data_IF_371100294864
#
_entry.id   IF_371100294864
#
_cell.length_a   1.000
_cell.length_b   1.000
_cell.length_c   1.000
_cell.angle_alpha   90.00
_cell.angle_beta   90.00
_cell.angle_gamma   90.00
#
_symmetry.space_group_name_H-M   'P 1'
#
loop_
_entity.id
_entity.type
_entity.pdbx_description
1 polymer ?
#
# COMPACT_ATOMS: atom_id res chain seq x y z
N UNK A 1 8.02 30.53 12.84
CA UNK A 1 6.54 30.08 12.84
C UNK A 1 6.23 29.10 14.44
N UNK A 2 4.62 29.38 14.59
CA UNK A 2 4.42 28.98 16.15
C UNK A 2 3.51 27.24 15.72
N UNK A 3 3.80 26.32 16.24
CA UNK A 3 2.80 25.77 16.26
C UNK A 3 1.52 25.69 16.11
N UNK A 4 0.73 26.46 16.12
CA UNK A 4 -0.33 26.70 16.42
C UNK A 4 -0.88 27.21 15.38
N UNK A 5 0.21 27.87 14.53
CA UNK A 5 0.20 27.95 12.88
C UNK A 5 0.61 26.99 12.32
N UNK A 6 1.26 26.07 12.12
CA UNK A 6 1.36 24.67 11.57
C UNK A 6 0.05 24.26 11.90
N UNK A 7 -0.54 23.81 12.82
CA UNK A 7 -1.86 23.40 13.27
C UNK A 7 -3.32 23.89 12.52
N UNK A 8 -3.55 25.36 11.94
CA UNK A 8 -4.17 25.89 11.21
C UNK A 8 -4.64 25.41 9.97
N UNK A 9 -5.83 25.56 9.55
CA UNK A 9 -7.00 24.90 7.91
C UNK A 9 -6.00 23.31 7.68
N UNK A 10 -6.78 22.36 9.00
CA UNK A 10 -6.64 21.10 8.84
C UNK A 10 -8.17 20.83 7.64
N UNK A 11 -7.97 19.74 6.94
CA UNK A 11 -9.44 19.20 6.28
C UNK A 11 -10.12 18.87 6.56
N UNK A 12 -11.13 19.75 5.91
CA UNK A 12 -12.72 19.72 6.45
C UNK A 12 -13.51 19.18 5.51
N UNK A 13 -13.98 17.69 6.05
CA UNK A 13 -14.29 16.81 4.49
C UNK A 13 -16.06 17.40 5.02
N UNK A 14 -16.45 18.08 6.56
CA UNK A 14 -17.53 18.32 6.79
C UNK A 14 -17.75 19.04 7.88
N UNK A 15 -18.06 20.59 8.03
CA UNK A 15 -18.14 21.30 9.39
C UNK A 15 -19.08 20.96 10.24
N UNK A 16 -19.83 20.19 10.21
CA UNK A 16 -21.21 19.99 10.80
C UNK A 16 -20.57 18.47 11.70
N UNK A 17 -19.69 17.70 11.19
CA UNK A 17 -19.06 16.36 11.63
C UNK A 17 -18.93 16.43 13.28
N UNK A 18 -18.16 17.58 13.92
CA UNK A 18 -18.06 17.46 15.49
C UNK A 18 -18.37 19.04 15.72
N UNK A 19 -19.04 19.86 15.28
CA UNK A 19 -19.70 21.07 15.82
C UNK A 19 -20.68 21.03 16.97
N UNK A 20 -21.27 19.51 17.00
CA UNK A 20 -22.53 19.72 18.11
C UNK A 20 -21.97 18.10 18.98
N UNK A 21 -20.31 17.70 19.09
CA UNK A 21 -20.00 16.90 19.71
C UNK A 21 -19.98 17.36 21.68
N UNK A 22 -20.57 16.84 22.56
CA UNK A 22 -20.65 17.28 23.78
C UNK A 22 -20.19 16.09 24.77
N UNK A 23 -19.45 15.86 25.49
CA UNK A 23 -18.83 14.99 26.30
C UNK A 23 -19.38 15.42 27.83
N UNK A 24 -20.35 16.36 27.89
CA UNK A 24 -20.98 16.70 29.43
C UNK A 24 -22.60 15.80 29.36
N UNK A 25 -23.06 15.67 28.55
CA UNK A 25 -24.12 14.90 28.36
C UNK A 25 -24.32 13.88 28.59
N UNK A 26 -23.33 13.29 29.22
CA UNK A 26 -23.32 12.01 30.57
C UNK A 26 -23.56 10.69 29.33
N UNK A 27 -22.72 11.09 28.14
CA UNK A 27 -22.31 8.93 27.55
C UNK A 27 -21.34 8.69 28.39
N UNK A 28 -21.52 8.00 29.56
CA UNK A 28 -21.05 6.60 30.25
C UNK A 28 -20.16 5.95 28.79
N UNK A 29 -18.45 6.05 28.78
CA UNK A 29 -17.76 5.63 28.02
C UNK A 29 -18.08 4.26 27.73
N UNK A 30 -18.91 3.41 28.62
CA UNK A 30 -19.13 2.12 28.29
C UNK A 30 -20.91 1.89 28.28
N UNK A 31 -21.37 3.07 27.73
CA UNK A 31 -23.13 2.83 27.34
C UNK A 31 -22.91 2.61 25.71
N UNK A 32 -23.55 1.27 25.77
CA UNK A 32 -23.90 0.78 24.48
C UNK A 32 -22.63 0.45 23.53
N UNK A 33 -22.49 -0.77 23.40
CA UNK A 33 -21.10 -1.33 22.40
C UNK A 33 -22.06 -1.28 21.48
N UNK A 34 -21.67 -0.80 20.18
CA UNK A 34 -22.37 -0.65 18.87
C UNK A 34 -23.17 -2.45 18.47
N UNK A 35 -24.47 -2.01 17.85
CA UNK A 35 -24.92 -3.82 17.60
C UNK A 35 -24.49 -3.88 16.75
N UNK A 36 -24.20 -5.39 17.27
CA UNK A 36 -23.52 -6.54 16.15
C UNK A 36 -24.51 -6.88 14.73
N UNK A 37 -23.92 -6.84 13.90
CA UNK A 37 -24.31 -6.85 12.48
C UNK A 37 -24.35 -8.52 12.51
N UNK A 38 -25.78 -9.26 11.95
CA UNK A 38 -26.04 -10.61 12.16
C UNK A 38 -26.58 -10.92 10.47
N UNK A 39 -25.88 -11.30 9.88
CA UNK A 39 -26.59 -11.92 8.50
C UNK A 39 -27.29 -12.54 8.31
N UNK A 40 -28.61 -12.52 7.78
CA UNK A 40 -29.54 -13.25 7.74
C UNK A 40 -29.98 -14.11 6.17
N UNK A 41 -29.07 -13.16 4.91
CA UNK A 41 -29.01 -13.63 3.78
C UNK A 41 -27.79 -14.01 3.26
N UNK A 42 -28.08 -15.18 2.69
CA UNK A 42 -26.47 -15.51 1.69
C UNK A 42 -26.13 -15.09 0.58
N UNK A 43 -25.21 -14.57 0.88
CA UNK A 43 -25.15 -13.57 -0.37
C UNK A 43 -23.74 -13.82 -1.25
N UNK A 44 -23.72 -14.31 -2.76
CA UNK A 44 -22.38 -14.78 -2.83
C UNK A 44 -21.62 -14.04 -3.11
N UNK A 45 -19.75 -14.57 -3.10
CA UNK A 45 -19.20 -13.65 -3.48
C UNK A 45 -18.04 -14.02 -5.09
N UNK A 46 -18.57 -12.49 -5.43
CA UNK A 46 -17.94 -12.83 -7.12
C UNK A 46 -16.60 -13.07 -7.79
N UNK A 47 -15.35 -12.81 -6.04
CA UNK A 47 -14.34 -13.65 -6.45
C UNK A 47 -13.80 -14.28 -5.33
N UNK A 48 -13.15 -15.24 -5.55
CA UNK A 48 -12.44 -15.67 -4.72
C UNK A 48 -10.64 -16.00 -4.67
N UNK A 49 -9.52 -15.71 -3.35
CA UNK A 49 -8.59 -15.21 -3.20
C UNK A 49 -8.18 -16.71 -3.15
N UNK A 50 -7.14 -17.10 -4.14
CA UNK A 50 -6.43 -18.40 -4.10
C UNK A 50 -4.96 -18.33 -4.38
N UNK A 51 -4.47 -19.28 -3.24
CA UNK A 51 -3.45 -19.41 -3.23
C UNK A 51 -2.50 -19.84 -4.43
N UNK A 52 -1.44 -19.96 -4.53
CA UNK A 52 -0.76 -20.51 -6.09
C UNK A 52 0.12 -22.08 -4.69
N UNK A 53 -0.38 -23.16 -5.72
CA UNK A 53 -0.16 -24.57 -5.02
C UNK A 53 1.31 -24.98 -5.10
N UNK A 54 2.08 -24.20 -6.45
CA UNK A 54 3.54 -24.43 -6.70
C UNK A 54 4.07 -24.51 -5.72
N UNK A 55 5.21 -25.23 -5.35
CA UNK A 55 5.90 -24.53 -4.17
C UNK A 55 6.87 -23.61 -4.42
N UNK A 56 7.42 -22.84 -3.33
CA UNK A 56 8.04 -21.54 -4.20
C UNK A 56 9.72 -21.40 -5.37
N UNK A 57 10.21 -22.68 -4.43
CA UNK A 57 11.61 -23.58 -5.63
C UNK A 57 11.54 -24.07 -6.78
N UNK A 58 10.27 -25.21 -6.91
CA UNK A 58 9.88 -25.16 -8.22
C UNK A 58 9.09 -24.08 -9.61
N UNK A 59 8.80 -23.33 -8.42
CA UNK A 59 8.21 -21.94 -9.49
C UNK A 59 9.25 -21.06 -9.80
N UNK A 60 10.21 -21.16 -8.92
CA UNK A 60 12.03 -20.34 -8.93
C UNK A 60 12.45 -21.12 -10.34
N UNK A 61 12.87 -22.10 -10.25
CA UNK A 61 13.55 -23.06 -11.32
C UNK A 61 12.68 -22.87 -12.61
N UNK A 62 11.89 -22.53 -12.89
CA UNK A 62 11.11 -23.56 -14.34
C UNK A 62 11.25 -21.83 -14.49
N UNK A 63 10.73 -20.61 -13.60
CA UNK A 63 10.93 -19.44 -14.29
C UNK A 63 12.49 -19.32 -14.66
N UNK A 64 13.56 -19.40 -14.17
CA UNK A 64 14.82 -19.78 -14.65
C UNK A 64 15.24 -20.31 -16.18
N UNK A 65 14.37 -21.50 -15.92
CA UNK A 65 14.71 -22.34 -17.49
C UNK A 65 14.10 -21.65 -18.44
N UNK A 66 12.46 -21.37 -18.47
CA UNK A 66 11.67 -20.53 -19.47
C UNK A 66 12.61 -19.11 -19.75
N UNK A 67 13.04 -18.61 -19.04
CA UNK A 67 13.98 -17.32 -19.02
C UNK A 67 15.46 -17.99 -20.16
N UNK A 68 16.20 -18.39 -20.01
CA UNK A 68 16.92 -19.27 -20.64
C UNK A 68 16.61 -19.75 -22.14
N UNK A 69 15.16 -20.56 -22.11
CA UNK A 69 14.91 -21.24 -23.30
C UNK A 69 14.43 -20.23 -23.92
N UNK A 70 13.31 -19.16 -23.54
CA UNK A 70 12.58 -18.40 -24.29
C UNK A 70 13.33 -18.22 -25.97
N UNK A 71 12.39 -18.38 -26.72
CA UNK A 71 12.86 -18.44 -28.75
C UNK A 71 13.40 -17.13 -28.34
N UNK A 72 14.54 -17.29 -29.17
CA UNK A 72 15.56 -15.74 -29.03
C UNK A 72 14.87 -14.88 -30.17
N UNK A 73 13.47 -14.86 -30.52
CA UNK A 73 12.89 -13.91 -31.61
C UNK A 73 13.07 -12.54 -31.44
N UNK A 74 13.59 -12.53 -30.10
CA UNK A 74 14.24 -10.61 -30.00
C UNK A 74 15.87 -10.92 -29.76
N UNK A 75 16.20 -10.94 -30.67
CA UNK A 75 18.01 -10.70 -30.53
C UNK A 75 17.82 -9.60 -31.74
N UNK A 76 18.00 -8.56 -31.68
CA UNK A 76 18.50 -7.10 -31.73
C UNK A 76 18.74 -6.37 -30.37
N UNK A 77 19.96 -6.16 -29.85
CA UNK A 77 20.25 -5.41 -28.88
C UNK A 77 21.03 -5.95 -27.76
N UNK A 78 21.83 -5.74 -27.62
CA UNK A 78 23.14 -5.87 -26.41
C UNK A 78 23.36 -7.56 -26.21
N UNK A 79 24.33 -7.74 -26.05
CA UNK A 79 25.41 -8.75 -25.47
C UNK A 79 26.03 -8.23 -24.29
N UNK A 80 26.87 -8.60 -23.12
CA UNK A 80 27.25 -8.14 -22.04
C UNK A 80 26.32 -7.33 -20.86
N UNK A 81 26.21 -8.32 -20.28
CA UNK A 81 25.44 -7.88 -19.15
C UNK A 81 25.56 -9.20 -17.79
N UNK A 82 26.54 -9.92 -17.77
CA UNK A 82 26.81 -10.83 -17.01
C UNK A 82 27.56 -10.30 -15.75
N UNK A 83 27.29 -10.13 -14.25
CA UNK A 83 27.39 -9.80 -13.52
C UNK A 83 27.43 -8.19 -12.69
N UNK A 84 26.28 -7.79 -12.57
CA UNK A 84 25.98 -6.52 -12.21
C UNK A 84 24.27 -6.50 -11.53
N UNK A 85 23.96 -7.29 -10.45
CA UNK A 85 22.42 -7.47 -9.72
C UNK A 85 22.69 -8.19 -8.80
N UNK A 86 23.75 -7.69 -8.03
CA UNK A 86 23.69 -7.75 -6.63
C UNK A 86 24.58 -6.64 -6.05
N UNK A 87 23.18 -6.12 -6.05
CA UNK A 87 23.73 -4.48 -4.97
C UNK A 87 22.92 -3.28 -5.19
N UNK A 88 21.98 -2.74 -4.55
CA UNK A 88 21.68 -1.47 -4.09
C UNK A 88 20.27 -1.40 -4.90
N UNK A 89 19.13 -1.02 -3.93
CA UNK A 89 17.91 -0.02 -4.17
C UNK A 89 18.73 1.41 -4.81
N UNK A 90 18.03 1.73 -5.76
CA UNK A 90 18.10 3.18 -5.98
C UNK A 90 18.08 4.53 -4.67
N UNK A 91 19.09 4.85 -4.40
CA UNK A 91 18.75 6.42 -3.49
C UNK A 91 18.23 6.96 -3.69
N UNK A 92 17.01 7.37 -2.93
CA UNK A 92 16.40 8.80 -3.38
C UNK A 92 17.37 9.79 -2.94
N UNK A 93 18.32 10.60 -3.76
CA UNK A 93 18.95 11.69 -3.34
C UNK A 93 18.04 12.17 -3.03
N UNK A 94 17.26 12.49 -1.53
CA UNK A 94 16.71 13.83 -1.36
C UNK A 94 17.79 15.45 -1.37
N UNK A 95 17.22 15.68 -2.95
CA UNK A 95 17.67 17.23 -3.19
C UNK A 95 17.01 18.26 -2.37
N UNK A 96 16.69 18.09 -0.84
CA UNK A 96 16.21 19.72 -0.32
C UNK A 96 17.99 19.99 -0.12
N UNK A 97 18.54 21.70 -0.58
CA UNK A 97 18.67 22.21 0.63
C UNK A 97 18.98 23.82 -0.89
N UNK A 98 17.82 24.49 -0.95
CA UNK A 98 17.66 26.15 -0.51
C UNK A 98 19.37 26.30 -0.75
N UNK A 99 19.86 27.47 -1.42
CA UNK A 99 19.75 28.88 -1.61
C UNK A 99 20.30 30.13 -2.67
N UNK A 100 19.32 30.82 -2.86
CA UNK A 100 20.28 32.38 -3.28
C UNK A 100 20.77 32.51 -4.95
N UNK A 101 19.68 33.14 -5.10
CA UNK A 101 20.13 34.47 -5.93
C UNK A 101 18.86 35.51 -6.39
#
# INVERSE_FOLDING_TARGET
>A
MSISEFLKDLPVYNEQNFSLFNIENGVKINAKRPSVYISVVDIPSEQIIVTEKKNILLRYLHQQWDKKNAPKKREHGNENTNESILRKRPRLENNRDNNST
#
